data_IF_071852014672
#
_entry.id   IF_071852014672
#
_cell.length_a   1.000
_cell.length_b   1.000
_cell.length_c   1.000
_cell.angle_alpha   90.00
_cell.angle_beta   90.00
_cell.angle_gamma   90.00
#
_symmetry.space_group_name_H-M   'P 1'
#
loop_
_entity.id
_entity.type
_entity.pdbx_description
1 polymer ?
#
# COMPACT_ATOMS: atom_id res chain seq x y z
N UNK A 1 22.39 20.60 -35.75
CA UNK A 1 21.34 19.18 -35.58
C UNK A 1 22.09 18.82 -34.08
N UNK A 2 21.33 18.64 -33.04
CA UNK A 2 21.43 17.40 -32.00
C UNK A 2 20.92 16.11 -32.50
N UNK A 3 21.75 15.40 -31.99
CA UNK A 3 20.76 14.15 -31.99
C UNK A 3 19.60 14.13 -31.10
N UNK A 4 18.90 12.67 -31.39
CA UNK A 4 17.33 12.58 -30.18
C UNK A 4 17.80 12.51 -29.08
N UNK A 5 18.75 11.59 -28.49
CA UNK A 5 19.29 11.37 -27.12
C UNK A 5 19.83 12.69 -26.75
N UNK A 6 20.69 13.14 -27.34
CA UNK A 6 21.20 14.74 -26.52
C UNK A 6 19.67 15.53 -26.50
N UNK A 7 18.67 15.58 -27.33
CA UNK A 7 17.33 16.31 -27.06
C UNK A 7 16.55 15.47 -25.44
N UNK A 8 16.32 14.48 -25.41
CA UNK A 8 15.90 14.21 -24.69
C UNK A 8 16.75 14.33 -23.07
N UNK A 9 17.97 14.29 -23.27
CA UNK A 9 18.96 14.50 -21.86
C UNK A 9 18.99 16.07 -21.55
N UNK A 10 18.94 17.06 -22.52
CA UNK A 10 18.47 18.32 -22.29
C UNK A 10 17.05 18.56 -21.52
N UNK A 11 15.92 17.80 -22.63
CA UNK A 11 14.43 17.81 -21.69
C UNK A 11 14.57 17.33 -20.26
N UNK A 12 15.64 16.49 -19.91
CA UNK A 12 15.30 16.00 -18.37
C UNK A 12 15.75 16.45 -17.74
N UNK A 13 17.60 17.42 -18.01
CA UNK A 13 18.08 18.00 -17.13
C UNK A 13 17.43 19.65 -17.25
N UNK A 14 16.54 20.03 -17.96
CA UNK A 14 15.47 21.50 -17.78
C UNK A 14 14.37 21.61 -17.22
N UNK A 15 13.85 20.20 -16.87
CA UNK A 15 12.48 19.82 -16.67
C UNK A 15 12.54 19.89 -15.18
N UNK A 16 11.54 21.27 -14.52
CA UNK A 16 11.74 20.82 -12.89
C UNK A 16 10.07 20.03 -12.99
N UNK A 17 10.69 19.71 -11.72
CA UNK A 17 9.48 18.71 -10.87
C UNK A 17 8.51 20.19 -10.15
N UNK A 18 7.07 19.26 -10.33
CA UNK A 18 5.75 19.94 -9.52
C UNK A 18 6.59 19.72 -8.14
N UNK A 19 5.94 20.82 -7.63
CA UNK A 19 5.99 21.37 -6.18
C UNK A 19 4.97 20.05 -5.29
N UNK A 20 5.72 19.54 -4.43
CA UNK A 20 4.66 18.65 -3.58
C UNK A 20 3.67 19.55 -2.96
N UNK A 21 2.32 18.65 -3.08
CA UNK A 21 1.34 19.25 -2.78
C UNK A 21 0.36 17.95 -1.50
N UNK A 22 -0.16 18.64 -0.74
CA UNK A 22 -1.15 17.84 -0.36
C UNK A 22 -2.74 17.80 -0.83
N UNK A 23 -3.30 16.98 -0.83
CA UNK A 23 -4.69 17.07 -2.02
C UNK A 23 -5.43 15.90 -0.67
N UNK A 24 -6.87 15.82 -0.95
CA UNK A 24 -7.82 14.43 -0.89
C UNK A 24 -7.53 13.78 -1.59
N UNK A 25 -7.80 12.68 -0.76
CA UNK A 25 -7.65 10.82 -1.88
C UNK A 25 -8.06 10.68 -3.16
N UNK A 26 -9.22 11.60 -3.21
CA UNK A 26 -10.28 11.46 -4.08
C UNK A 26 -9.99 12.34 -5.32
N UNK A 27 -8.61 13.62 -5.09
CA UNK A 27 -8.06 14.05 -6.06
C UNK A 27 -7.12 13.68 -6.25
N UNK A 28 -6.22 12.26 -5.93
CA UNK A 28 -5.02 12.18 -5.91
C UNK A 28 -4.73 11.06 -6.92
N UNK A 29 -5.72 10.34 -8.07
CA UNK A 29 -5.95 9.48 -8.79
C UNK A 29 -4.87 10.14 -9.94
N UNK A 30 -3.65 9.28 -10.68
CA UNK A 30 -2.90 9.64 -11.72
C UNK A 30 -1.77 10.58 -11.23
N UNK A 31 -1.44 11.34 -9.92
CA UNK A 31 -0.31 11.64 -9.33
C UNK A 31 0.55 10.64 -8.75
N UNK A 32 2.26 11.11 -8.61
CA UNK A 32 3.21 10.60 -7.81
C UNK A 32 2.96 10.86 -6.77
N UNK A 33 3.39 9.70 -5.99
CA UNK A 33 3.52 9.45 -4.26
C UNK A 33 4.89 10.74 -4.55
N UNK A 34 4.61 11.87 -3.04
CA UNK A 34 6.07 12.32 -3.10
C UNK A 34 6.80 11.91 -1.82
N UNK A 35 6.35 10.85 -1.18
CA UNK A 35 7.11 10.16 0.19
C UNK A 35 6.51 8.50 0.47
N UNK A 36 7.05 7.89 0.92
CA UNK A 36 6.60 6.73 1.64
C UNK A 36 5.63 6.62 2.49
N UNK A 37 4.66 5.57 2.15
CA UNK A 37 3.26 5.38 2.74
C UNK A 37 3.22 4.24 3.96
N UNK A 38 3.23 4.30 5.04
CA UNK A 38 3.52 3.42 6.06
C UNK A 38 2.30 3.08 6.88
N UNK A 39 2.30 2.19 6.52
CA UNK A 39 0.73 1.55 7.65
C UNK A 39 1.26 1.71 8.97
N UNK A 40 0.41 2.69 9.93
CA UNK A 40 0.64 3.11 11.29
C UNK A 40 -0.07 1.97 12.15
N UNK A 41 -0.84 0.88 11.30
CA UNK A 41 -1.07 -0.39 12.39
C UNK A 41 -1.05 -1.77 11.82
N UNK A 42 -1.24 -3.04 12.27
CA UNK A 42 -1.25 -4.22 11.73
C UNK A 42 -2.26 -4.44 11.32
N UNK A 43 -2.38 -4.79 10.45
CA UNK A 43 -4.28 -5.18 9.73
C UNK A 43 -4.36 -7.17 9.31
N UNK A 44 -4.87 -7.52 10.16
CA UNK A 44 -5.86 -7.61 11.12
C UNK A 44 -5.34 -6.96 12.12
N UNK A 45 -5.66 -5.79 12.79
CA UNK A 45 -5.46 -4.80 14.31
C UNK A 45 -4.96 -6.15 15.18
N UNK A 46 -6.62 -7.14 15.55
CA UNK A 46 -6.47 -8.55 16.09
C UNK A 46 -6.44 -9.88 15.18
N UNK A 47 -6.38 -11.01 16.05
CA UNK A 47 -6.81 -12.28 15.44
C UNK A 47 -8.38 -12.25 15.03
N UNK A 48 -8.77 -11.96 13.90
CA UNK A 48 -10.50 -12.24 13.15
C UNK A 48 -10.66 -13.60 12.71
N UNK A 49 -11.50 -14.08 13.17
CA UNK A 49 -12.10 -15.30 12.23
C UNK A 49 -12.09 -14.98 10.64
N UNK A 50 -11.57 -15.32 10.12
CA UNK A 50 -12.24 -15.83 8.47
C UNK A 50 -13.12 -15.84 7.74
N UNK A 51 -14.24 -16.79 8.88
CA UNK A 51 -15.31 -17.02 8.69
C UNK A 51 -16.60 -17.35 9.85
N UNK A 52 -17.58 -17.90 9.20
CA UNK A 52 -18.63 -17.67 10.55
C UNK A 52 -18.23 -19.47 10.88
N UNK A 53 -18.23 -19.41 12.27
CA UNK A 53 -18.04 -20.91 13.38
C UNK A 53 -17.34 -20.62 14.53
N UNK A 54 -17.35 -21.33 14.92
CA UNK A 54 -16.84 -21.65 16.43
C UNK A 54 -15.11 -21.38 16.57
N UNK A 55 -14.94 -21.02 17.86
CA UNK A 55 -13.68 -20.69 18.39
C UNK A 55 -13.15 -21.87 18.96
N UNK A 56 -12.37 -23.13 18.36
CA UNK A 56 -12.15 -24.40 19.22
C UNK A 56 -10.66 -24.51 19.12
N UNK A 57 -10.01 -24.88 20.68
CA UNK A 57 -9.06 -25.54 20.77
C UNK A 57 -8.31 -26.98 19.36
N UNK A 58 -7.34 -26.18 18.54
CA UNK A 58 -7.06 -27.46 17.84
C UNK A 58 -6.33 -28.21 18.96
N UNK A 59 -7.09 -29.11 18.57
CA UNK A 59 -5.74 -30.30 19.38
C UNK A 59 -6.04 -32.03 18.22
N UNK A 60 -5.18 -32.72 18.37
CA UNK A 60 -4.89 -33.87 18.06
C UNK A 60 -6.38 -35.04 18.78
N UNK A 61 -7.22 -34.19 19.85
CA UNK A 61 -7.77 -35.34 20.21
C UNK A 61 -9.47 -35.14 19.35
N UNK A 62 -10.37 -36.21 19.02
CA UNK A 62 -11.45 -36.04 18.43
C UNK A 62 -12.55 -35.82 19.30
N UNK A 63 -12.29 -36.25 20.49
CA UNK A 63 -13.25 -36.03 21.47
C UNK A 63 -13.15 -35.01 22.83
N UNK A 64 -14.32 -34.20 23.18
CA UNK A 64 -14.74 -33.22 23.65
C UNK A 64 -15.57 -33.33 24.64
N UNK A 65 -15.58 -32.91 26.07
CA UNK A 65 -16.95 -32.88 26.88
C UNK A 65 -17.04 -31.37 26.96
N UNK A 66 -18.40 -31.08 26.61
CA UNK A 66 -19.40 -29.75 26.68
C UNK A 66 -19.21 -29.43 27.72
N UNK A 67 -18.91 -28.52 28.73
CA UNK A 67 -19.42 -28.49 30.15
C UNK A 67 -20.96 -27.05 29.99
#
# INVERSE_FOLDING_TARGET
MISVSEAIQLIEKHAQFNAIKVKPIIKTMGLVLAEDVISAIYMPPFKQSSMDGYAFAHSDSDCYTVV
#
